data_IF_983571622646
#
_entry.id   IF_983571622646
#
_cell.length_a   1.000
_cell.length_b   1.000
_cell.length_c   1.000
_cell.angle_alpha   90.00
_cell.angle_beta   90.00
_cell.angle_gamma   90.00
#
_symmetry.space_group_name_H-M   'P 1'
#
loop_
_entity.id
_entity.type
_entity.pdbx_description
1 polymer ?
#
# COMPACT_ATOMS: atom_id res chain seq x y z
N UNK A 1 -12.01 -14.90 -8.31
CA UNK A 1 -13.65 -14.54 -8.50
C UNK A 1 -13.06 -12.66 -8.81
N UNK A 2 -13.94 -12.37 -9.95
CA UNK A 2 -14.20 -11.00 -9.88
C UNK A 2 -15.11 -10.24 -8.95
N UNK A 3 -14.55 -9.10 -7.86
CA UNK A 3 -15.45 -8.86 -7.32
C UNK A 3 -15.74 -7.28 -8.04
N UNK A 4 -17.40 -7.35 -7.83
CA UNK A 4 -17.82 -6.55 -8.47
C UNK A 4 -19.27 -5.46 -7.72
N UNK A 5 -18.95 -5.66 -6.04
CA UNK A 5 -19.39 -4.85 -5.14
C UNK A 5 -18.84 -4.46 -4.53
N UNK A 6 -19.17 -3.11 -3.41
CA UNK A 6 -17.95 -3.14 -2.29
C UNK A 6 -18.29 -4.01 -1.30
N UNK A 7 -17.58 -4.67 -0.69
CA UNK A 7 -18.21 -5.56 0.79
C UNK A 7 -17.41 -4.72 2.06
N UNK A 8 -18.64 -4.66 2.47
CA UNK A 8 -18.70 -4.42 3.96
C UNK A 8 -18.75 -5.56 5.69
N UNK A 9 -17.83 -5.25 6.08
CA UNK A 9 -18.12 -5.87 7.92
C UNK A 9 -17.61 -5.34 8.94
N UNK A 10 -18.60 -4.59 9.81
CA UNK A 10 -18.79 -4.26 10.92
C UNK A 10 -18.74 -5.61 12.25
N UNK A 11 -17.35 -5.85 12.85
CA UNK A 11 -17.21 -6.79 14.18
C UNK A 11 -17.06 -5.95 15.18
N UNK A 12 -17.85 -6.07 16.53
CA UNK A 12 -17.82 -5.81 17.72
C UNK A 12 -17.00 -7.07 18.48
N UNK A 13 -16.04 -6.60 19.20
CA UNK A 13 -15.29 -7.08 20.20
C UNK A 13 -15.05 -5.96 21.29
N UNK A 14 -14.60 -6.94 22.06
CA UNK A 14 -13.87 -5.73 23.73
C UNK A 14 -12.40 -5.95 23.32
N UNK A 15 -12.22 -4.52 22.81
CA UNK A 15 -10.74 -4.41 22.42
C UNK A 15 -10.35 -2.94 23.20
N UNK A 16 -9.22 -2.68 23.05
CA UNK A 16 -8.48 -1.23 23.80
C UNK A 16 -9.15 -0.34 22.56
N UNK A 17 -8.46 -0.30 20.94
CA UNK A 17 -8.98 0.53 20.04
C UNK A 17 -9.49 -0.14 19.07
N UNK A 18 -10.12 0.74 18.45
CA UNK A 18 -10.87 0.34 17.43
C UNK A 18 -10.05 0.38 16.29
N UNK A 19 -10.56 0.15 14.86
CA UNK A 19 -9.35 -0.29 13.58
C UNK A 19 -10.26 -0.34 12.76
N UNK A 20 -9.73 0.13 11.43
CA UNK A 20 -10.05 0.40 10.23
C UNK A 20 -9.05 -0.52 9.30
N UNK A 21 -9.59 -1.47 8.82
CA UNK A 21 -8.99 -2.33 8.00
C UNK A 21 -9.67 -2.36 6.23
N UNK A 22 -8.62 -2.04 5.14
CA UNK A 22 -9.36 -1.39 4.07
C UNK A 22 -8.51 -2.38 2.92
N UNK A 23 -9.35 -2.84 2.00
CA UNK A 23 -8.31 -3.59 1.23
C UNK A 23 -8.92 -3.85 -0.23
N UNK A 24 -8.07 -3.52 -1.22
CA UNK A 24 -8.53 -3.22 -2.48
C UNK A 24 -7.67 -4.61 -3.51
N UNK A 25 -8.31 -5.16 -4.36
CA UNK A 25 -7.44 -6.16 -5.20
C UNK A 25 -6.35 -5.35 -6.08
N UNK A 26 -5.47 -6.45 -6.33
CA UNK A 26 -4.07 -6.31 -7.40
C UNK A 26 -3.65 -7.26 -8.01
N UNK A 27 -2.88 -6.99 -8.34
CA UNK A 27 -2.50 -7.96 -10.00
C UNK A 27 -1.56 -8.85 -9.06
N UNK A 28 -1.16 -9.40 -9.61
CA UNK A 28 0.25 -10.82 -9.25
C UNK A 28 1.35 -10.39 -8.78
N UNK A 29 2.49 -10.86 -8.77
CA UNK A 29 3.68 -10.87 -8.52
C UNK A 29 4.62 -10.60 -10.34
N UNK A 30 3.92 -11.20 -11.12
CA UNK A 30 4.48 -11.10 -12.53
C UNK A 30 4.01 -10.25 -13.59
N UNK A 31 2.95 -9.23 -12.74
CA UNK A 31 2.25 -8.05 -13.60
C UNK A 31 3.15 -7.00 -13.92
N UNK A 32 2.99 -6.50 -15.13
CA UNK A 32 4.33 -5.41 -15.26
C UNK A 32 3.57 -4.21 -14.18
N UNK A 33 2.87 -4.36 -13.48
CA UNK A 33 1.60 -3.19 -12.47
C UNK A 33 2.20 -3.42 -11.00
N UNK A 34 2.46 -4.41 -11.03
CA UNK A 34 3.21 -5.03 -9.55
C UNK A 34 4.42 -3.50 -9.18
N UNK A 35 5.18 -3.30 -9.37
CA UNK A 35 5.91 -2.24 -8.93
C UNK A 35 5.72 -0.58 -8.97
N UNK A 36 4.35 -0.50 -9.79
CA UNK A 36 3.65 0.60 -9.71
C UNK A 36 2.66 0.50 -7.96
N UNK A 37 2.38 -0.60 -7.93
CA UNK A 37 1.53 -0.90 -6.66
C UNK A 37 2.47 -0.78 -5.20
N UNK A 38 3.77 -0.89 -5.89
CA UNK A 38 4.42 -1.42 -4.60
C UNK A 38 5.15 0.51 -4.27
N UNK A 39 5.15 0.91 -5.27
CA UNK A 39 6.02 2.23 -5.14
C UNK A 39 4.42 3.03 -4.46
N UNK A 40 2.93 2.97 -5.40
CA UNK A 40 2.57 3.81 -4.31
C UNK A 40 2.00 3.27 -2.80
N UNK A 41 1.88 2.43 -2.76
CA UNK A 41 2.05 1.66 -0.98
C UNK A 41 3.07 2.03 0.01
N UNK A 42 4.62 2.65 -0.72
CA UNK A 42 5.85 3.24 -0.03
C UNK A 42 4.96 4.83 -0.08
N UNK A 43 4.56 5.56 -1.43
CA UNK A 43 4.29 6.81 -1.15
C UNK A 43 2.90 7.38 -0.06
N UNK A 44 2.26 6.33 0.01
CA UNK A 44 1.00 6.18 0.92
C UNK A 44 1.65 6.21 2.31
N UNK A 45 2.37 5.39 2.64
CA UNK A 45 2.71 5.19 4.08
C UNK A 45 4.28 5.21 4.91
N UNK A 46 5.37 5.03 4.32
CA UNK A 46 6.48 4.69 3.98
C UNK A 46 6.99 5.57 4.35
N UNK A 47 7.36 5.89 5.62
CA UNK A 47 7.87 7.10 5.89
C UNK A 47 7.24 8.56 6.53
N UNK A 48 7.86 9.09 6.92
CA UNK A 48 7.25 10.14 8.19
C UNK A 48 6.97 11.38 7.15
N UNK A 49 6.93 11.44 6.30
CA UNK A 49 6.78 12.53 5.15
C UNK A 49 6.04 11.80 3.86
N UNK A 50 5.27 10.70 4.20
CA UNK A 50 4.37 9.88 3.22
C UNK A 50 3.17 10.43 3.38
N UNK A 51 2.32 10.52 2.43
CA UNK A 51 0.78 10.83 2.30
C UNK A 51 0.22 10.79 3.11
N UNK A 52 -0.28 9.59 3.75
CA UNK A 52 -0.68 9.59 4.63
C UNK A 52 -0.53 9.60 6.28
N UNK A 53 0.80 9.56 6.55
CA UNK A 53 1.33 9.95 8.03
C UNK A 53 1.54 11.60 7.81
N UNK A 54 1.68 12.01 6.94
CA UNK A 54 1.89 13.35 6.65
C UNK A 54 0.20 14.36 6.96
N UNK A 55 -0.37 13.54 5.77
CA UNK A 55 -1.88 14.41 6.13
C UNK A 55 -3.33 14.16 6.96
N UNK A 56 -3.22 12.62 7.65
CA UNK A 56 -3.72 11.92 8.28
C UNK A 56 -3.44 11.81 9.93
N UNK A 57 -2.17 11.88 9.97
CA UNK A 57 -1.58 11.69 11.67
C UNK A 57 -1.21 12.73 11.96
N UNK A 58 -0.31 13.67 10.95
CA UNK A 58 0.43 15.16 12.00
C UNK A 58 -0.42 16.22 11.43
N UNK A 59 -1.08 15.91 10.34
CA UNK A 59 -1.56 17.50 9.86
C UNK A 59 -3.51 17.40 10.41
N UNK A 60 -4.02 16.58 10.00
CA UNK A 60 -5.25 16.61 10.55
C UNK A 60 -5.29 15.69 11.44
N UNK A 61 -4.75 14.77 12.38
CA UNK A 61 -5.15 13.93 13.40
C UNK A 61 -5.93 13.11 13.51
N UNK A 62 -6.51 12.72 12.45
CA UNK A 62 -7.32 11.65 12.12
C UNK A 62 -7.04 9.95 12.88
N UNK A 63 -6.11 9.70 12.42
CA UNK A 63 -5.54 8.54 12.98
C UNK A 63 -4.13 8.59 14.10
N UNK A 64 -4.41 7.87 15.28
CA UNK A 64 -2.73 7.45 15.58
C UNK A 64 -1.85 6.79 14.50
N UNK A 65 -2.14 5.72 14.28
CA UNK A 65 -1.08 5.17 13.61
C UNK A 65 -1.95 4.93 11.95
N UNK A 66 -1.56 4.48 11.17
CA UNK A 66 -1.58 4.51 9.52
C UNK A 66 -0.57 3.63 8.42
N UNK A 67 -1.06 2.40 8.03
CA UNK A 67 -0.11 1.80 7.22
C UNK A 67 -0.69 1.26 6.20
N UNK A 68 -0.04 1.83 4.71
CA UNK A 68 -0.26 1.30 3.45
C UNK A 68 0.28 0.03 3.10
N UNK A 69 0.42 -0.79 2.28
CA UNK A 69 1.26 -2.17 1.82
C UNK A 69 0.24 -3.28 1.12
N UNK A 70 1.24 -3.80 0.36
CA UNK A 70 0.70 -5.12 -0.62
C UNK A 70 1.00 -6.35 -0.25
N UNK A 71 0.25 -7.34 -0.23
CA UNK A 71 0.32 -8.57 -0.13
C UNK A 71 1.40 -9.27 -1.35
N UNK A 72 2.74 -9.10 -1.26
CA UNK A 72 3.86 -10.00 -2.46
C UNK A 72 3.22 -11.17 -2.48
N UNK A 73 1.97 -11.67 -2.98
CA UNK A 73 2.27 -12.83 -3.09
C UNK A 73 2.47 -13.36 -4.27
N UNK A 74 2.75 -14.76 -4.99
CA UNK A 74 2.62 -14.97 -6.44
C UNK A 74 1.56 -14.92 -7.03
N UNK A 75 0.57 -15.26 -6.73
CA UNK A 75 -0.67 -14.86 -7.34
C UNK A 75 -1.23 -13.65 -7.04
N UNK A 76 -2.84 -13.27 -7.84
CA UNK A 76 -3.14 -11.86 -7.32
C UNK A 76 -2.97 -11.52 -5.69
N UNK A 77 -3.03 -10.36 -5.37
CA UNK A 77 -2.88 -9.82 -4.26
C UNK A 77 -3.71 -8.96 -3.46
N UNK A 78 -3.30 -8.38 -2.70
CA UNK A 78 -4.39 -7.32 -1.89
C UNK A 78 -3.72 -6.20 -2.03
N UNK A 79 -3.99 -5.12 -1.87
CA UNK A 79 -3.36 -3.23 -1.44
C UNK A 79 -4.17 -2.89 -0.35
N UNK A 80 -3.20 -2.76 1.24
CA UNK A 80 -4.04 -3.45 1.85
C UNK A 80 -3.81 -1.64 2.60
N UNK A 81 -4.88 -0.96 3.76
CA UNK A 81 -4.65 0.06 4.41
C UNK A 81 -5.07 0.00 5.61
N UNK A 82 -4.28 -0.13 7.14
CA UNK A 82 -5.17 -0.42 8.03
C UNK A 82 -4.68 1.10 8.88
N UNK A 83 -5.52 1.51 10.05
CA UNK A 83 -5.38 2.35 10.48
C UNK A 83 -6.30 2.72 12.02
N UNK A 84 -5.56 3.20 12.81
CA UNK A 84 -6.56 3.04 14.17
C UNK A 84 -7.04 4.79 14.22
N UNK A 85 -7.69 4.73 14.23
CA UNK A 85 -8.77 6.30 14.48
C UNK A 85 -7.68 7.32 16.03
N UNK A 86 -7.73 8.37 15.70
CA UNK A 86 -7.38 8.90 17.08
C UNK A 86 -8.44 9.11 17.70
N UNK A 87 -7.93 9.15 19.30
CA UNK A 87 -9.20 9.50 20.39
C UNK A 87 -10.47 10.94 19.88
N UNK A 88 -11.38 9.87 19.88
CA UNK A 88 -12.77 11.17 19.56
C UNK A 88 -13.01 11.22 17.79
N UNK A 89 -11.99 10.64 16.88
CA UNK A 89 -12.44 10.50 15.98
C UNK A 89 -13.69 9.08 15.26
N UNK A 90 -14.54 9.21 14.78
CA UNK A 90 -15.07 8.02 14.48
C UNK A 90 -14.56 7.46 13.16
N UNK A 91 -14.88 6.14 13.19
CA UNK A 91 -14.60 5.15 11.62
C UNK A 91 -14.91 5.73 10.39
N UNK A 92 -16.22 6.19 10.20
CA UNK A 92 -16.88 7.16 9.44
C UNK A 92 -16.34 8.41 9.53
N UNK A 93 -15.65 8.72 9.40
CA UNK A 93 -15.05 9.73 9.21
C UNK A 93 -13.64 9.44 8.82
N UNK A 94 -13.15 8.67 9.57
CA UNK A 94 -11.74 8.27 9.49
C UNK A 94 -11.30 7.08 8.15
N UNK A 95 -12.55 6.85 7.58
CA UNK A 95 -12.17 5.80 6.14
C UNK A 95 -12.68 7.10 5.47
N UNK A 96 -13.76 8.16 5.83
CA UNK A 96 -14.10 9.31 4.69
C UNK A 96 -12.66 9.89 4.24
N UNK A 97 -11.97 10.07 5.27
CA UNK A 97 -10.33 11.18 4.88
C UNK A 97 -9.45 9.74 4.29
N UNK A 98 -9.65 8.83 4.39
CA UNK A 98 -8.51 7.71 3.87
C UNK A 98 -8.66 8.36 2.10
N UNK A 99 -10.14 7.78 1.87
CA UNK A 99 -10.92 8.23 0.70
C UNK A 99 -10.31 9.46 -0.35
N UNK A 100 -10.62 10.30 0.25
CA UNK A 100 -10.28 11.94 -0.02
C UNK A 100 -8.45 11.84 -0.48
N UNK A 101 -7.93 11.18 0.18
CA UNK A 101 -6.49 11.17 -0.01
C UNK A 101 -6.32 10.11 -1.19
N UNK A 102 -7.00 8.82 -1.47
CA UNK A 102 -7.19 8.06 -2.54
C UNK A 102 -7.40 8.75 -3.47
N UNK A 103 -8.33 9.50 -3.29
CA UNK A 103 -8.85 10.04 -4.88
C UNK A 103 -8.03 11.07 -5.15
N UNK A 104 -7.46 11.76 -4.19
CA UNK A 104 -5.88 12.94 -4.80
C UNK A 104 -5.21 12.01 -5.79
N UNK A 105 -4.78 11.00 -4.96
CA UNK A 105 -3.55 9.89 -5.56
C UNK A 105 -4.22 9.86 -7.23
N UNK A 106 -5.28 8.95 -7.38
CA UNK A 106 -6.04 8.95 -8.20
C UNK A 106 -6.35 10.23 -9.37
N UNK A 107 -6.06 11.18 -9.51
CA UNK A 107 -6.45 12.48 -10.20
C UNK A 107 -5.50 13.26 -10.57
N UNK A 108 -4.37 13.39 -9.93
CA UNK A 108 -3.48 13.85 -9.83
C UNK A 108 -1.93 13.47 -9.74
N UNK A 109 -1.32 13.41 -11.04
CA UNK A 109 0.41 12.92 -10.96
C UNK A 109 1.04 13.21 -9.46
N UNK A 110 1.96 12.49 -9.58
CA UNK A 110 2.73 12.29 -7.88
C UNK A 110 3.70 13.05 -8.84
N UNK A 111 4.35 14.33 -7.83
CA UNK A 111 5.38 14.71 -7.95
C UNK A 111 6.81 14.11 -8.57
N UNK A 112 7.75 14.64 -9.47
CA UNK A 112 8.84 13.53 -9.91
C UNK A 112 9.39 13.62 -8.62
N UNK A 113 9.75 14.71 -7.77
CA UNK A 113 10.94 14.58 -6.66
C UNK A 113 10.64 13.71 -5.79
N UNK A 114 8.94 13.95 -5.20
CA UNK A 114 8.72 12.58 -4.21
C UNK A 114 8.51 10.96 -4.91
N UNK A 115 8.48 10.47 -6.27
CA UNK A 115 8.53 9.56 -7.34
C UNK A 115 9.97 8.89 -6.88
N UNK A 116 10.80 10.20 -7.10
CA UNK A 116 12.52 9.54 -7.26
C UNK A 116 13.07 9.55 -5.68
N UNK A 117 12.41 10.23 -4.73
CA UNK A 117 12.54 9.75 -3.13
C UNK A 117 12.61 8.35 -2.98
N UNK A 118 11.24 7.98 -3.47
CA UNK A 118 10.72 6.76 -3.43
C UNK A 118 11.53 5.44 -4.04
N UNK A 119 11.63 6.07 -5.25
CA UNK A 119 12.98 4.96 -6.13
C UNK A 119 14.30 4.87 -5.59
N UNK A 120 14.59 6.03 -4.73
CA UNK A 120 16.32 6.26 -4.24
C UNK A 120 16.15 5.58 -3.10
N UNK A 121 14.99 5.72 -2.15
CA UNK A 121 14.82 4.62 -1.48
C UNK A 121 14.98 3.27 -1.37
N UNK A 122 14.50 2.54 -2.20
CA UNK A 122 14.10 1.21 -3.00
C UNK A 122 15.54 0.70 -3.18
N UNK A 123 15.94 1.35 -4.00
CA UNK A 123 17.60 0.64 -4.28
C UNK A 123 18.55 1.01 -3.42
N UNK A 124 18.62 2.23 -2.09
CA UNK A 124 19.68 1.62 -1.37
C UNK A 124 19.13 0.66 -0.60
N UNK A 125 17.87 0.34 -0.08
CA UNK A 125 17.32 -0.88 0.73
C UNK A 125 17.77 -2.10 -0.46
N UNK A 126 17.73 -2.01 -1.18
CA UNK A 126 18.48 -3.23 -2.32
C UNK A 126 19.62 -3.56 -1.79
N UNK A 127 20.38 -2.09 -2.27
CA UNK A 127 22.12 -2.34 -1.98
C UNK A 127 22.89 -2.70 -1.05
N UNK A 128 21.68 -2.11 0.11
CA UNK A 128 22.31 -2.61 1.74
C UNK A 128 21.70 -4.12 2.02
N UNK A 129 21.03 -4.54 1.66
CA UNK A 129 20.38 -5.71 1.90
C UNK A 129 21.33 -7.17 1.03
N UNK A 130 21.76 -6.54 0.18
CA UNK A 130 22.64 -7.22 -0.65
C UNK A 130 24.13 -7.73 -0.44
N UNK A 131 24.59 -6.84 0.91
CA UNK A 131 25.30 -7.12 1.69
C UNK A 131 25.42 -8.30 2.59
N UNK A 132 24.13 -8.58 2.81
CA UNK A 132 24.11 -10.03 3.18
C UNK A 132 23.68 -11.37 2.61
N UNK A 133 24.62 -12.22 2.56
CA UNK A 133 24.77 -13.77 1.79
C UNK A 133 23.46 -14.45 1.92
N UNK A 134 22.75 -14.16 3.18
CA UNK A 134 21.61 -15.37 3.02
C UNK A 134 20.50 -14.37 2.45
N UNK A 135 20.57 -13.07 2.53
CA UNK A 135 19.36 -12.07 1.72
C UNK A 135 19.49 -12.92 0.42
N UNK A 136 21.01 -12.43 -0.79
CA UNK A 136 21.40 -12.76 -1.66
C UNK A 136 20.85 -13.91 -2.03
N UNK A 137 21.06 -15.26 -0.95
CA UNK A 137 20.78 -16.23 -1.36
C UNK A 137 19.13 -16.58 -1.29
N UNK A 138 18.59 -15.94 -0.32
CA UNK A 138 16.93 -15.85 -0.18
C UNK A 138 16.52 -15.68 -1.58
N UNK A 139 16.96 -14.56 -2.21
CA UNK A 139 16.47 -13.45 -3.29
C UNK A 139 16.37 -14.82 -4.58
N UNK A 140 17.74 -15.15 -5.02
CA UNK A 140 17.99 -16.17 -6.04
C UNK A 140 17.11 -16.87 -6.14
N UNK A 141 16.64 -17.67 -4.71
CA UNK A 141 15.67 -18.90 -4.58
C UNK A 141 14.11 -18.30 -5.09
N UNK A 142 13.83 -17.27 -4.54
CA UNK A 142 12.69 -16.62 -4.77
C UNK A 142 12.30 -16.28 -6.10
N UNK A 143 13.45 -15.56 -6.71
CA UNK A 143 13.25 -15.26 -8.19
C UNK A 143 13.33 -16.50 -8.97
N UNK A 144 14.35 -17.42 -9.01
CA UNK A 144 13.93 -18.62 -9.11
C UNK A 144 12.38 -19.47 -9.79
N UNK A 145 11.93 -19.51 -8.56
CA UNK A 145 10.62 -19.92 -8.40
C UNK A 145 9.47 -19.25 -9.03
N UNK A 146 9.60 -18.24 -9.09
CA UNK A 146 8.77 -17.46 -9.87
C UNK A 146 8.98 -17.19 -11.55
N UNK A 147 10.32 -17.23 -11.94
CA UNK A 147 10.62 -16.90 -13.03
C UNK A 147 11.92 -17.36 -13.42
N UNK A 148 13.62 -16.77 -12.84
CA UNK A 148 14.70 -16.79 -13.14
C UNK A 148 15.87 -15.92 -12.48
N UNK A 149 16.64 -17.09 -11.44
CA UNK A 149 16.87 -16.43 -11.02
C UNK A 149 18.08 -15.04 -11.05
N UNK A 150 18.01 -15.23 -12.42
CA UNK A 150 18.84 -13.62 -13.11
C UNK A 150 17.93 -12.80 -13.40
N UNK A 151 16.49 -12.91 -13.45
CA UNK A 151 15.89 -11.68 -12.83
C UNK A 151 16.06 -10.81 -11.24
N UNK A 152 16.58 -11.50 -10.65
CA UNK A 152 16.78 -10.12 -9.49
C UNK A 152 17.74 -8.95 -9.71
N UNK A 153 18.63 -9.26 -10.94
CA UNK A 153 19.54 -7.95 -11.37
C UNK A 153 18.61 -6.92 -11.70
N UNK A 154 17.64 -7.36 -12.75
CA UNK A 154 16.49 -6.62 -13.26
C UNK A 154 15.69 -5.73 -12.48
N UNK A 155 15.36 -5.94 -10.94
CA UNK A 155 14.46 -5.58 -10.17
C UNK A 155 14.20 -3.91 -10.25
N UNK A 156 15.71 -3.29 -9.73
CA UNK A 156 15.60 -2.29 -9.87
C UNK A 156 15.54 -1.34 -10.57
N UNK A 157 15.95 -2.06 -12.13
CA UNK A 157 15.58 -1.32 -12.95
C UNK A 157 14.04 -1.20 -13.24
N UNK A 158 13.18 -2.27 -12.95
CA UNK A 158 11.59 -2.18 -13.01
C UNK A 158 11.05 -0.92 -12.03
N UNK A 159 11.73 -0.93 -11.03
CA UNK A 159 11.27 -0.28 -9.99
C UNK A 159 11.38 1.71 -10.99
N UNK A 160 12.73 1.45 -11.05
CA UNK A 160 12.91 2.84 -12.00
C UNK A 160 12.67 2.87 -13.27
N UNK A 161 11.54 2.29 -13.48
CA UNK A 161 10.89 2.54 -14.94
C UNK A 161 9.53 3.20 -14.66
N UNK A 162 8.98 2.95 -13.86
CA UNK A 162 7.56 3.16 -12.83
C UNK A 162 7.27 4.86 -12.83
N UNK A 163 6.81 5.08 -13.70
CA UNK A 163 6.00 6.27 -14.10
C UNK A 163 5.08 7.02 -13.18
N UNK A 164 5.34 8.49 -12.77
CA UNK A 164 3.91 9.21 -12.42
C UNK A 164 2.82 9.05 -13.20
N UNK A 165 2.35 8.77 -14.25
CA UNK A 165 1.14 8.37 -15.09
C UNK A 165 0.78 6.93 -14.34
N UNK A 166 1.39 5.92 -14.78
CA UNK A 166 1.55 4.42 -14.25
C UNK A 166 0.93 4.43 -12.81
N UNK A 167 1.84 5.11 -11.66
CA UNK A 167 0.79 5.07 -10.76
C UNK A 167 -0.23 5.93 -10.27
N UNK A 168 -0.80 6.87 -11.07
CA UNK A 168 -2.11 7.22 -11.11
C UNK A 168 -3.22 6.36 -11.99
N UNK A 169 -2.46 5.56 -12.56
CA UNK A 169 -3.26 4.67 -13.68
C UNK A 169 -3.41 3.50 -12.65
N UNK A 170 -2.62 2.59 -11.61
CA UNK A 170 -3.05 2.09 -11.45
C UNK A 170 -4.06 2.45 -10.00
N UNK A 171 -3.92 3.06 -9.05
CA UNK A 171 -4.79 3.64 -8.15
C UNK A 171 -5.93 3.90 -8.53
N UNK A 172 -6.33 4.48 -10.19
CA UNK A 172 -7.54 4.80 -10.49
C UNK A 172 -8.23 2.99 -10.77
N UNK A 173 -7.78 2.27 -11.43
CA UNK A 173 -8.36 0.77 -11.01
C UNK A 173 -8.13 0.33 -9.58
N UNK A 174 -7.34 0.41 -8.95
CA UNK A 174 -7.18 -0.61 -7.56
C UNK A 174 -8.50 0.40 -6.67
N UNK A 175 -8.53 2.05 -6.72
CA UNK A 175 -9.53 2.16 -5.48
C UNK A 175 -10.65 2.95 -5.89
N UNK A 176 -11.41 1.59 -6.40
CA UNK A 176 -12.88 1.87 -6.70
C UNK A 176 -14.11 1.17 -5.59
N UNK A 177 -14.57 1.63 -5.76
CA UNK A 177 -16.08 1.21 -4.59
C UNK A 177 -16.11 -0.13 -5.18
N UNK A 178 -16.40 -0.71 -5.81
CA UNK A 178 -16.93 -2.27 -6.67
C UNK A 178 -14.90 -3.31 -6.19
N UNK A 179 -13.97 -2.52 -6.06
CA UNK A 179 -12.92 -3.27 -5.81
C UNK A 179 -12.56 -3.07 -4.08
N UNK A 180 -13.56 -2.52 -3.31
CA UNK A 180 -13.16 -1.84 -1.74
C UNK A 180 -13.81 -3.32 -0.69
N UNK A 181 -13.09 -3.79 -0.39
CA UNK A 181 -13.91 -4.33 0.94
C UNK A 181 -12.80 -3.78 2.16
N UNK A 182 -14.19 -3.55 3.49
CA UNK A 182 -13.50 -2.98 4.48
C UNK A 182 -14.07 -3.92 5.45
N UNK A 183 -12.89 -3.99 6.61
CA UNK A 183 -13.68 -4.18 7.76
C UNK A 183 -13.39 -3.22 9.00
N UNK A 184 -14.85 -2.98 9.12
CA UNK A 184 -14.75 -2.04 10.78
C UNK A 184 -14.49 -2.46 11.76
N UNK A 185 -13.58 -2.62 13.12
CA UNK A 185 -13.51 -3.38 14.23
C UNK A 185 -13.65 -2.43 15.17
N UNK A 186 -15.10 -2.77 15.70
CA UNK A 186 -15.42 -1.56 16.69
C UNK A 186 -15.52 -1.89 17.99
N UNK A 187 -15.57 -1.05 19.02
CA UNK A 187 -15.11 -1.80 20.61
C UNK A 187 -16.65 -1.76 21.00
N UNK A 188 -16.69 -2.47 21.71
CA UNK A 188 -18.08 -2.38 22.67
C UNK A 188 -18.20 -1.62 23.70
N UNK A 189 -19.02 -0.63 23.60
CA UNK A 189 -19.21 0.13 24.75
C UNK A 189 -19.42 -0.53 25.68
N UNK A 190 -19.21 -0.58 27.24
CA UNK A 190 -19.23 -1.09 28.53
C UNK A 190 -20.12 -0.26 28.85
#
# INVERSE_FOLDING_TARGET
PQQTEERRLTVERNVPIESLYMAFRMCDRMHPDYYAYDILSDILSNGRSSRLIQHLVHDRQIFSSIDAHISGSIDAGLFHITGKPANGVSLEDAEKAVWEELQIISNELIDEEELEKVKNKFESTQIFGNLNYLNVATNLAWFEMLSRAEDMDKEVENYRAVTSQQLMDVARKAFTRTNYSVLIYKKIES
#
